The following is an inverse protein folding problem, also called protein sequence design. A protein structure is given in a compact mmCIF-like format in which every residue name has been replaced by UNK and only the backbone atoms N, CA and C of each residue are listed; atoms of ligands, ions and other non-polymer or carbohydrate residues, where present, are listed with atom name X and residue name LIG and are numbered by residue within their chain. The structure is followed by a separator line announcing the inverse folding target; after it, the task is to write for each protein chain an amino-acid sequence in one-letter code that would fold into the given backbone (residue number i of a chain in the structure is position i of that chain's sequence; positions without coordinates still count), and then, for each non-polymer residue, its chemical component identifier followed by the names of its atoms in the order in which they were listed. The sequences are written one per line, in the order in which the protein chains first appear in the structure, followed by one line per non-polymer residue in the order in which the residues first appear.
data_IF_778962117902
#
_entry.id   IF_778962117902
#
_cell.length_a   1.000
_cell.length_b   1.000
_cell.length_c   1.000
_cell.angle_alpha   90.00
_cell.angle_beta   90.00
_cell.angle_gamma   90.00
#
_symmetry.space_group_name_H-M   'P 1'
#
loop_
_entity.id
_entity.type
_entity.pdbx_description
1 polymer ?
#
# COMPACT_ATOMS: atom_id res chain seq x y z
N UNK A 1 14.48 0.81 -12.67
CA UNK A 1 13.53 0.84 -12.61
C UNK A 1 12.53 0.89 -11.27
N UNK A 2 12.00 2.22 -10.49
CA UNK A 2 11.42 1.92 -9.26
C UNK A 2 9.94 1.43 -9.55
N UNK A 3 9.44 0.83 -8.38
CA UNK A 3 7.83 0.26 -8.47
C UNK A 3 7.45 1.39 -8.46
N UNK A 4 5.95 0.94 -9.45
CA UNK A 4 4.93 1.86 -8.79
C UNK A 4 4.36 2.41 -7.35
N UNK A 5 4.45 1.28 -6.39
CA UNK A 5 3.89 1.33 -5.47
C UNK A 5 4.77 -0.07 -4.34
N UNK A 6 5.75 0.74 -3.25
CA UNK A 6 6.54 0.05 -2.31
C UNK A 6 5.83 0.47 -1.45
N UNK A 7 5.30 -1.08 -0.35
CA UNK A 7 5.00 -1.11 0.90
C UNK A 7 6.01 -1.86 1.43
N UNK A 8 6.00 -0.95 2.81
CA UNK A 8 7.01 -1.38 3.98
C UNK A 8 6.25 -1.58 4.91
N UNK A 9 6.35 -2.69 6.04
CA UNK A 9 5.53 -2.97 7.15
C UNK A 9 6.56 -2.95 8.45
N UNK A 10 6.35 -1.85 9.32
CA UNK A 10 7.68 -1.90 10.46
C UNK A 10 6.54 -2.61 11.89
N UNK A 11 5.51 -3.57 11.75
CA UNK A 11 4.84 -4.49 12.50
C UNK A 11 3.56 -4.79 11.48
N UNK A 12 2.54 -5.71 12.37
CA UNK A 12 2.03 -6.36 11.67
C UNK A 12 0.48 -5.50 11.23
N UNK A 13 0.36 -5.49 10.05
CA UNK A 13 -0.23 -4.90 9.76
C UNK A 13 -1.28 -5.55 8.35
N UNK A 14 -2.38 -5.21 8.16
CA UNK A 14 -3.00 -5.83 6.81
C UNK A 14 -3.05 -4.96 5.60
N UNK A 15 -2.40 -5.29 4.35
CA UNK A 15 -2.88 -4.57 3.18
C UNK A 15 -3.40 -5.52 1.68
N UNK A 16 -3.88 -4.53 0.93
CA UNK A 16 -4.93 -4.94 0.24
C UNK A 16 -4.31 -4.02 -1.10
N UNK A 17 -4.03 -4.58 -1.94
CA UNK A 17 -4.18 -3.64 -3.44
C UNK A 17 -4.58 -4.53 -4.30
N UNK A 18 -5.49 -3.59 -5.52
CA UNK A 18 -6.09 -3.73 -6.71
C UNK A 18 -5.75 -3.61 -7.69
N UNK A 19 -6.16 -3.93 -8.70
CA UNK A 19 -5.51 -2.45 -10.00
C UNK A 19 -6.51 -2.41 -10.82
N UNK A 20 -6.61 -1.35 -12.14
CA UNK A 20 -7.82 -0.96 -12.40
C UNK A 20 -8.52 -2.47 -13.26
N UNK A 21 -8.32 -3.20 -13.83
CA UNK A 21 -8.78 -4.12 -13.88
C UNK A 21 -9.64 -5.11 -12.96
N UNK A 22 -9.25 -4.93 -11.43
CA UNK A 22 -10.08 -5.55 -10.85
C UNK A 22 -8.81 -6.29 -9.98
N UNK A 23 -7.89 -6.97 -10.59
CA UNK A 23 -7.27 -7.96 -10.27
C UNK A 23 -6.38 -7.59 -8.70
N UNK A 24 -6.12 -8.64 -7.85
CA UNK A 24 -5.69 -8.34 -6.55
C UNK A 24 -4.08 -7.86 -6.74
N UNK A 25 -3.48 -7.57 -6.53
CA UNK A 25 -1.61 -7.51 -6.96
C UNK A 25 -1.12 -8.21 -5.67
N UNK A 26 -1.87 -7.98 -4.18
CA UNK A 26 -1.54 -7.91 -2.61
C UNK A 26 -2.65 -7.96 -1.90
N UNK A 27 -2.85 -8.82 -1.17
CA UNK A 27 -3.80 -9.06 0.10
C UNK A 27 -3.66 -10.17 1.12
N UNK A 28 -2.60 -9.32 1.78
CA UNK A 28 -1.63 -10.45 2.79
C UNK A 28 -1.91 -9.95 4.43
N UNK A 29 -1.43 -10.20 5.36
CA UNK A 29 -1.18 -9.59 6.47
C UNK A 29 0.47 -9.28 6.54
N UNK A 30 1.25 -8.33 6.50
CA UNK A 30 2.70 -7.93 6.08
C UNK A 30 3.04 -8.40 7.87
N UNK A 31 4.28 -8.70 7.79
CA UNK A 31 4.71 -8.77 9.26
C UNK A 31 6.07 -7.60 9.25
N UNK A 32 6.68 -7.33 10.54
CA UNK A 32 7.79 -6.34 10.77
C UNK A 32 8.75 -6.66 9.38
N UNK A 33 9.33 -5.90 9.18
CA UNK A 33 10.40 -5.51 7.89
C UNK A 33 10.05 -6.40 6.78
N UNK A 34 9.23 -6.84 6.68
CA UNK A 34 8.57 -7.37 4.87
C UNK A 34 8.43 -5.69 4.34
N UNK A 35 8.23 -5.97 2.77
CA UNK A 35 8.55 -5.44 2.05
C UNK A 35 7.96 -6.12 0.62
N UNK A 36 6.87 -5.20 -0.09
CA UNK A 36 6.40 -5.36 -0.94
C UNK A 36 6.33 -4.40 -2.15
N UNK A 37 6.99 -4.64 -3.64
CA UNK A 37 7.29 -3.83 -4.52
C UNK A 37 6.09 -4.28 -5.44
N UNK A 38 5.30 -3.40 -6.10
CA UNK A 38 3.71 -3.66 -6.65
C UNK A 38 3.79 -2.39 -7.99
N UNK A 39 3.43 -3.51 -8.93
CA UNK A 39 3.61 -3.02 -10.31
C UNK A 39 2.13 -3.23 -11.32
N UNK A 40 1.39 -3.18 -11.69
CA UNK A 40 0.06 -3.20 -12.37
C UNK A 40 -0.65 -1.58 -12.80
N UNK A 41 -1.90 -2.46 -13.05
CA UNK A 41 -2.14 -1.32 -14.14
C UNK A 41 -3.06 0.12 -13.67
N UNK A 42 -3.10 0.96 -13.60
CA UNK A 42 -3.59 2.23 -13.16
C UNK A 42 -4.94 2.47 -13.10
N UNK A 43 -5.73 3.08 -12.78
CA UNK A 43 -5.27 3.40 -10.85
C UNK A 43 -5.34 1.97 -9.89
N UNK A 44 -4.27 1.88 -9.07
CA UNK A 44 -4.36 0.98 -8.10
C UNK A 44 -5.39 1.56 -6.83
N UNK A 45 -5.75 0.56 -6.79
CA UNK A 45 -6.43 1.06 -4.89
C UNK A 45 -5.93 0.37 -4.03
N UNK A 46 -5.25 0.71 -2.50
CA UNK A 46 -4.96 0.66 -1.93
C UNK A 46 -5.66 0.81 -0.43
N UNK A 47 -5.92 -0.48 -0.02
CA UNK A 47 -6.50 -0.23 1.62
C UNK A 47 -5.23 -1.12 2.73
N UNK A 48 -4.91 -0.30 3.72
CA UNK A 48 -4.31 -0.55 4.76
C UNK A 48 -4.81 -0.47 5.89
N UNK A 49 -4.76 -2.02 6.54
CA UNK A 49 -5.19 -1.58 8.15
C UNK A 49 -3.82 -1.25 8.93
N UNK A 50 -4.41 -1.13 10.04
CA UNK A 50 -2.75 -0.52 10.63
C UNK A 50 -2.34 0.32 10.67
N UNK A 51 -2.34 1.45 9.65
CA UNK A 51 -1.58 1.81 8.91
C UNK A 51 -0.21 3.01 9.73
N UNK A 52 -0.46 2.64 11.02
CA UNK A 52 0.57 3.20 11.27
C UNK A 52 1.81 2.64 11.43
N UNK A 53 1.94 1.41 11.59
CA UNK A 53 3.35 0.43 10.95
C UNK A 53 2.79 -0.20 9.43
N UNK A 54 3.03 0.92 8.35
CA UNK A 54 3.10 0.50 7.06
C UNK A 54 3.50 2.11 6.69
N UNK A 55 4.35 2.23 5.59
CA UNK A 55 5.33 3.22 4.65
C UNK A 55 4.80 3.00 3.46
N UNK A 56 4.64 3.83 2.86
CA UNK A 56 4.30 3.89 1.38
C UNK A 56 5.29 4.61 0.48
N UNK A 57 5.40 4.49 -0.37
CA UNK A 57 6.37 5.01 -2.00
C UNK A 57 5.83 4.49 -3.33
N UNK A 58 5.15 5.95 -3.78
CA UNK A 58 4.65 5.95 -5.06
C UNK A 58 5.54 6.53 -6.19
N UNK A 59 6.20 5.13 -6.86
CA UNK A 59 7.08 5.41 -7.92
C UNK A 59 8.56 5.94 -7.32
N UNK A 60 8.86 5.72 -5.98
CA UNK A 60 9.93 6.11 -5.04
C UNK A 60 10.17 7.28 -4.46
N UNK A 61 8.68 7.83 -4.63
CA UNK A 61 8.51 8.70 -4.11
C UNK A 61 7.50 8.53 -2.39
N UNK A 62 8.00 9.01 -1.10
CA UNK A 62 7.13 8.72 0.04
C UNK A 62 5.88 9.68 0.10
N UNK A 63 4.72 8.60 0.36
CA UNK A 63 3.34 8.84 0.54
C UNK A 63 2.99 9.17 1.56
N UNK A 64 2.12 10.71 1.97
CA UNK A 64 1.78 10.69 3.43
C UNK A 64 0.37 9.87 3.29
N UNK A 65 0.23 8.81 3.82
CA UNK A 65 -1.18 8.14 4.36
C UNK A 65 -1.85 8.81 5.13
N UNK A 66 -1.18 10.01 6.06
CA UNK A 66 -2.05 10.53 7.36
C UNK A 66 -2.76 11.76 6.56
N UNK A 67 -3.80 11.78 5.55
CA UNK A 67 -4.83 12.16 5.24
C UNK A 67 -5.98 11.34 5.00
N UNK A 68 -5.24 10.19 4.01
CA UNK A 68 -5.89 9.16 3.88
C UNK A 68 -6.53 8.19 4.82
N UNK A 69 -5.75 8.19 6.11
CA UNK A 69 -6.09 7.20 7.50
C UNK A 69 -7.64 7.93 7.88
N UNK A 70 -8.65 6.63 8.56
CA UNK A 70 -9.83 7.01 9.31
C UNK A 70 -9.58 5.62 10.05
N UNK A 71 -9.83 5.88 11.27
CA UNK A 71 -9.95 4.33 12.31
C UNK A 71 -8.91 3.29 12.19
N UNK A 72 -7.32 4.09 11.81
CA UNK A 72 -6.16 3.08 11.54
C UNK A 72 -6.19 2.56 10.28
N UNK A 73 -7.42 2.56 9.28
CA UNK A 73 -6.77 2.31 8.23
C UNK A 73 -6.78 3.10 7.20
N UNK A 74 -5.80 3.41 6.13
CA UNK A 74 -5.88 4.10 4.95
C UNK A 74 -6.62 3.46 3.62
N UNK A 75 -7.20 4.55 3.30
CA UNK A 75 -7.96 4.30 1.63
C UNK A 75 -6.95 5.49 0.91
N UNK A 76 -6.54 4.93 -0.15
CA UNK A 76 -6.22 5.86 -1.24
C UNK A 76 -5.94 4.92 -2.29
N UNK A 77 -5.97 6.13 -3.75
CA UNK A 77 -5.82 5.79 -5.17
C UNK A 77 -4.61 6.43 -5.80
N UNK A 78 -3.76 5.72 -6.14
CA UNK A 78 -2.36 5.65 -7.04
C UNK A 78 -3.05 6.18 -8.66
N UNK A 79 -2.71 6.96 -9.43
CA UNK A 79 -3.10 7.13 -10.46
C UNK A 79 -1.83 7.62 -11.56
#
# INVERSE_FOLDING_TARGET
MAPLLMLRFDGVSWAEVTDANGKTLLSHLGSAGSEHALDGELPLTVVIGDANKATVEVRGEAFNLLPFTRNNVARFTVR
#
